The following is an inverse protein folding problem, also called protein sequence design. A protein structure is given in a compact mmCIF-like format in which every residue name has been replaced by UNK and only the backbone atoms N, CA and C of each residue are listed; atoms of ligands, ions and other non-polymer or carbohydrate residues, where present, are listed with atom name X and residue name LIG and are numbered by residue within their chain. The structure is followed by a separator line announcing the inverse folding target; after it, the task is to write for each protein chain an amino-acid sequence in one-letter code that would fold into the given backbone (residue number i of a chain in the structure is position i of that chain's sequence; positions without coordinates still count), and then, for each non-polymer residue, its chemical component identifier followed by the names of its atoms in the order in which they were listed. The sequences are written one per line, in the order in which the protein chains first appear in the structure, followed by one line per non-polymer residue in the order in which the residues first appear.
data_IF_531674741985
#
_entry.id   IF_531674741985
#
_cell.length_a   1.000
_cell.length_b   1.000
_cell.length_c   1.000
_cell.angle_alpha   90.00
_cell.angle_beta   90.00
_cell.angle_gamma   90.00
#
_symmetry.space_group_name_H-M   'P 1'
#
loop_
_entity.id
_entity.type
_entity.pdbx_description
1 polymer ?
#
# COMPACT_ATOMS: atom_id res chain seq x y z
N UNK A 1 12.85 14.22 -19.76
CA UNK A 1 11.71 14.02 -19.03
C UNK A 1 11.61 12.79 -18.07
N UNK A 2 11.34 13.76 -16.83
CA UNK A 2 11.30 13.10 -15.73
C UNK A 2 9.37 12.05 -15.98
N UNK A 3 9.33 11.26 -15.89
CA UNK A 3 8.28 10.50 -15.75
C UNK A 3 7.01 11.36 -14.86
N UNK A 4 5.84 11.63 -15.97
CA UNK A 4 4.60 12.48 -14.61
C UNK A 4 3.81 10.90 -14.26
N UNK A 5 4.34 9.70 -14.11
CA UNK A 5 3.45 8.58 -13.41
C UNK A 5 4.12 8.41 -11.84
N UNK A 6 2.69 8.17 -11.46
CA UNK A 6 3.02 8.25 -9.96
C UNK A 6 3.93 7.06 -9.57
N UNK A 7 4.23 6.62 -8.49
CA UNK A 7 5.12 5.45 -7.76
C UNK A 7 4.38 5.08 -7.18
N UNK A 8 3.96 3.70 -6.96
CA UNK A 8 2.72 3.08 -6.14
C UNK A 8 3.46 2.03 -5.49
N UNK A 9 3.00 2.37 -4.00
CA UNK A 9 3.33 0.95 -2.88
C UNK A 9 2.35 0.46 -2.82
N UNK A 10 2.53 -1.10 -3.21
CA UNK A 10 1.64 -2.26 -2.82
C UNK A 10 1.88 -3.16 -1.62
N UNK A 11 1.00 -3.57 -1.12
CA UNK A 11 1.19 -5.00 -0.17
C UNK A 11 0.60 -4.88 1.17
N UNK A 12 0.92 -5.91 1.98
CA UNK A 12 0.42 -5.99 2.64
C UNK A 12 -0.15 -5.00 4.15
N UNK A 13 -0.59 -4.93 4.99
CA UNK A 13 -0.56 -3.85 6.43
C UNK A 13 0.48 -4.59 6.63
N UNK A 14 1.91 -3.53 7.43
CA UNK A 14 3.06 -4.10 8.15
C UNK A 14 3.77 -4.45 7.33
N UNK A 15 3.78 -4.37 5.98
CA UNK A 15 5.11 -3.88 5.01
C UNK A 15 5.74 -2.74 5.00
N UNK A 16 4.96 -1.86 5.53
CA UNK A 16 6.68 -0.98 5.19
C UNK A 16 5.84 0.14 4.46
N UNK A 17 5.03 0.35 3.71
CA UNK A 17 4.70 0.74 2.11
C UNK A 17 4.61 2.78 3.00
N UNK A 18 4.34 3.29 3.25
CA UNK A 18 4.10 4.53 4.41
C UNK A 18 5.38 4.47 5.10
N UNK A 19 6.29 4.64 5.31
CA UNK A 19 7.80 4.26 5.36
C UNK A 19 8.60 4.14 4.69
N UNK A 20 8.40 3.44 3.62
CA UNK A 20 9.12 3.13 2.63
C UNK A 20 8.62 4.91 1.55
N UNK A 21 7.62 4.73 1.14
CA UNK A 21 7.14 5.81 0.69
C UNK A 21 7.57 7.21 1.02
N UNK A 22 7.80 7.47 2.22
CA UNK A 22 8.47 8.92 2.84
C UNK A 22 10.01 8.29 2.64
N UNK A 23 10.32 7.84 2.86
CA UNK A 23 11.86 7.69 2.38
C UNK A 23 11.93 7.97 0.51
N UNK A 24 11.40 7.63 -0.02
CA UNK A 24 11.54 6.98 -1.34
C UNK A 24 11.04 8.95 -1.94
N UNK A 25 9.82 9.31 -1.49
CA UNK A 25 9.68 10.72 -1.84
C UNK A 25 10.52 11.80 -1.63
N UNK A 26 11.11 11.53 -0.20
CA UNK A 26 12.35 12.60 -0.15
C UNK A 26 13.59 12.55 -0.71
N UNK A 27 14.05 11.41 -1.43
CA UNK A 27 15.06 11.35 -2.02
C UNK A 27 14.66 11.74 -3.49
N UNK A 28 13.59 11.47 -3.96
CA UNK A 28 12.82 11.60 -5.23
C UNK A 28 12.71 13.45 -5.49
N UNK A 29 12.76 14.03 -3.80
CA UNK A 29 12.10 15.48 -3.84
C UNK A 29 10.59 15.83 -4.50
N UNK A 30 9.39 14.80 -4.53
CA UNK A 30 8.53 14.77 -4.54
C UNK A 30 7.26 14.21 -3.49
N UNK A 31 5.86 14.50 -4.05
CA UNK A 31 5.10 14.67 -2.83
C UNK A 31 4.77 13.19 -2.39
N UNK A 32 4.71 12.43 -0.98
CA UNK A 32 4.16 11.21 -0.42
C UNK A 32 2.63 11.73 -0.33
N UNK A 33 1.60 10.80 -0.15
CA UNK A 33 0.39 10.66 -0.54
C UNK A 33 0.13 9.02 0.50
N UNK A 34 -0.43 8.89 1.79
CA UNK A 34 -1.05 7.50 2.13
C UNK A 34 -2.53 8.16 1.88
N UNK A 35 -2.90 6.87 1.20
CA UNK A 35 -4.32 7.09 1.20
C UNK A 35 -5.50 6.71 2.54
N UNK A 36 -4.69 5.48 3.55
CA UNK A 36 -5.71 5.83 4.39
C UNK A 36 -5.44 6.87 5.02
N UNK A 37 -4.73 7.74 5.18
CA UNK A 37 -4.84 9.16 5.69
C UNK A 37 -5.46 9.80 5.06
N UNK A 38 -5.35 10.07 3.63
CA UNK A 38 -6.53 11.28 3.09
C UNK A 38 -8.09 10.65 3.54
N UNK A 39 -8.04 9.54 3.32
CA UNK A 39 -9.79 8.60 4.02
C UNK A 39 -9.75 9.77 5.28
N UNK A 40 -9.50 9.08 5.94
CA UNK A 40 -9.16 9.55 7.55
C UNK A 40 -9.90 11.28 7.40
N UNK A 41 -8.72 12.04 6.95
CA UNK A 41 -9.00 12.91 6.16
C UNK A 41 -10.54 13.72 5.57
N UNK A 42 -10.55 13.16 4.66
CA UNK A 42 -11.68 13.13 4.11
C UNK A 42 -12.98 12.75 4.88
N UNK A 43 -13.19 12.20 5.67
CA UNK A 43 -14.50 11.53 6.27
C UNK A 43 -14.08 12.16 7.66
N UNK A 44 -13.27 12.75 8.16
CA UNK A 44 -13.06 13.25 9.42
C UNK A 44 -13.05 12.50 10.52
N UNK A 45 -12.26 11.51 10.73
CA UNK A 45 -12.81 9.87 11.65
C UNK A 45 -11.65 8.71 11.32
N UNK A 46 -11.40 8.51 12.20
CA UNK A 46 -10.30 6.92 11.76
C UNK A 46 -11.09 5.66 10.94
N UNK A 47 -10.21 5.27 10.37
CA UNK A 47 -10.58 4.19 9.74
C UNK A 47 -11.45 2.86 10.44
N UNK A 48 -10.61 2.76 11.78
CA UNK A 48 -11.38 1.82 12.59
C UNK A 48 -12.62 2.09 13.29
N UNK A 49 -12.89 3.40 12.98
CA UNK A 49 -14.61 4.15 13.22
C UNK A 49 -15.84 4.15 12.76
N UNK A 50 -14.68 4.36 11.12
CA UNK A 50 -15.43 4.21 9.89
C UNK A 50 -16.33 2.38 9.74
N UNK A 51 -15.28 1.49 9.91
CA UNK A 51 -15.67 0.08 9.75
C UNK A 51 -16.63 0.08 10.82
N UNK A 52 -16.76 0.13 12.02
CA UNK A 52 -17.37 0.19 13.36
C UNK A 52 -18.89 0.96 12.72
N UNK A 53 -19.07 1.58 12.36
CA UNK A 53 -19.92 2.81 12.32
C UNK A 53 -20.86 2.43 10.75
N UNK A 54 -20.08 2.17 9.82
CA UNK A 54 -20.71 2.28 8.41
C UNK A 54 -20.09 0.91 8.08
N UNK A 55 -19.10 0.40 8.04
CA UNK A 55 -18.74 -1.43 7.86
C UNK A 55 -18.10 -1.23 6.78
N UNK A 56 -18.20 -2.36 6.11
CA UNK A 56 -16.60 -2.68 5.34
C UNK A 56 -17.02 -2.28 3.75
N UNK A 57 -18.15 -2.96 3.40
CA UNK A 57 -18.74 -2.33 1.74
C UNK A 57 -18.70 -1.07 1.84
N UNK A 58 -18.89 0.27 2.81
CA UNK A 58 -18.70 1.68 2.67
C UNK A 58 -17.58 1.68 2.74
N UNK A 59 -16.51 1.61 3.45
CA UNK A 59 -15.23 1.77 3.62
C UNK A 59 -14.83 1.42 2.48
N UNK A 60 -15.05 0.16 1.91
CA UNK A 60 -14.24 0.12 0.16
C UNK A 60 -14.77 1.17 -0.50
N UNK A 61 -15.97 0.97 -1.18
CA UNK A 61 -16.20 2.38 -1.75
C UNK A 61 -16.04 3.55 -1.95
N UNK A 62 -15.73 3.84 -0.35
CA UNK A 62 -14.76 5.44 -0.48
C UNK A 62 -13.07 4.79 -0.80
N UNK A 63 -12.81 3.76 -0.31
CA UNK A 63 -11.29 3.98 -0.42
C UNK A 63 -11.05 3.82 -1.99
N UNK A 64 -12.16 3.22 -2.88
CA UNK A 64 -11.65 3.06 -4.55
C UNK A 64 -12.02 4.60 -4.90
N UNK A 65 -12.78 5.20 -4.57
CA UNK A 65 -13.31 6.77 -4.95
C UNK A 65 -12.20 7.62 -4.75
N UNK A 66 -11.44 7.57 -3.36
CA UNK A 66 -10.44 8.51 -2.62
C UNK A 66 -9.64 8.74 -3.58
N UNK A 67 -9.12 6.60 -3.63
CA UNK A 67 -7.76 6.27 -4.53
C UNK A 67 -7.97 6.46 -6.18
N UNK A 68 -8.84 6.34 -6.84
CA UNK A 68 -8.69 7.15 -8.12
C UNK A 68 -9.02 7.99 -8.33
N UNK A 69 -9.00 9.44 -7.55
CA UNK A 69 -9.34 10.27 -7.26
C UNK A 69 -7.88 10.98 -7.21
N UNK A 70 -6.99 10.35 -6.37
CA UNK A 70 -6.13 11.00 -6.20
C UNK A 70 -5.08 10.48 -7.40
N UNK A 71 -5.14 9.39 -7.98
CA UNK A 71 -4.16 8.58 -9.04
C UNK A 71 -4.33 9.44 -10.17
N UNK A 72 -5.12 10.23 -10.60
CA UNK A 72 -5.16 11.60 -11.08
C UNK A 72 -4.39 12.65 -11.63
N UNK A 73 -4.11 12.69 -10.18
CA UNK A 73 -2.77 13.38 -9.89
C UNK A 73 -1.52 12.66 -10.40
N UNK A 74 -0.42 13.54 -10.47
CA UNK A 74 0.69 13.01 -11.55
C UNK A 74 2.15 13.18 -10.75
N UNK A 75 3.18 12.32 -10.49
CA UNK A 75 4.67 13.15 -9.91
C UNK A 75 4.28 12.81 -8.26
N UNK A 76 3.85 11.70 -7.93
CA UNK A 76 3.72 11.55 -6.46
C UNK A 76 4.03 10.36 -6.07
N UNK A 77 4.56 9.96 -4.99
CA UNK A 77 4.72 8.94 -4.00
C UNK A 77 2.73 8.43 -3.79
N UNK A 78 2.95 7.00 -4.10
CA UNK A 78 1.30 6.62 -3.27
C UNK A 78 1.70 5.27 -2.83
N UNK A 79 1.23 5.43 -1.52
CA UNK A 79 0.83 4.48 -0.34
C UNK A 79 -0.79 4.00 -0.57
N UNK A 80 -0.80 2.53 -0.72
CA UNK A 80 -1.82 2.08 -0.83
C UNK A 80 -2.12 1.94 0.31
N UNK A 81 -3.73 1.70 0.89
CA UNK A 81 -3.94 0.89 2.02
C UNK A 81 -4.46 -0.89 1.68
N UNK A 82 -4.34 -1.56 2.71
CA UNK A 82 -3.93 -2.94 2.05
C UNK A 82 -5.31 -3.74 1.48
N UNK A 83 -6.35 -3.25 1.25
CA UNK A 83 -7.03 -3.75 0.22
C UNK A 83 -7.45 -3.00 -0.83
N UNK A 84 -6.97 -1.59 -1.19
CA UNK A 84 -6.82 -0.89 -2.42
C UNK A 84 -7.05 -1.52 -3.78
N UNK A 85 -6.16 -2.22 -3.72
CA UNK A 85 -5.47 -2.65 -4.86
C UNK A 85 -6.38 -4.32 -5.04
N UNK A 86 -7.47 -4.67 -4.12
CA UNK A 86 -8.16 -5.41 -4.54
C UNK A 86 -9.23 -5.50 -5.29
N UNK A 87 -9.55 -3.76 -5.42
CA UNK A 87 -10.41 -3.14 -6.93
C UNK A 87 -9.66 -3.70 -7.88
N UNK A 88 -11.12 -4.03 -8.90
CA UNK A 88 -9.98 -4.30 -10.18
C UNK A 88 -10.14 -2.78 -10.82
N UNK A 89 -10.99 -1.72 -10.71
CA UNK A 89 -11.06 -0.40 -11.10
C UNK A 89 -9.45 0.22 -10.61
N UNK A 90 -9.04 -0.27 -9.56
CA UNK A 90 -7.51 0.78 -8.91
C UNK A 90 -7.04 -0.16 -9.81
N UNK A 91 -7.08 -1.29 -9.92
CA UNK A 91 -6.49 -2.68 -10.42
C UNK A 91 -5.32 -1.93 -12.02
N UNK A 92 -7.03 -1.40 -12.90
CA UNK A 92 -6.77 -0.96 -13.98
C UNK A 92 -6.21 0.03 -14.33
N UNK A 93 -6.29 1.00 -13.74
CA UNK A 93 -5.61 2.21 -13.49
C UNK A 93 -4.30 2.61 -13.28
N UNK A 94 -3.76 1.92 -12.20
CA UNK A 94 -2.42 1.36 -11.60
C UNK A 94 -1.37 0.63 -12.58
N UNK A 95 -2.26 -0.18 -12.91
CA UNK A 95 -1.18 -1.03 -14.02
C UNK A 95 -1.22 -0.19 -15.52
N UNK A 96 -1.77 0.60 -16.16
CA UNK A 96 -2.31 0.96 -17.19
C UNK A 96 -1.50 2.27 -17.21
N UNK A 97 -1.26 3.79 -16.31
CA UNK A 97 -0.92 4.27 -16.18
C UNK A 97 0.22 4.71 -15.16
N UNK A 98 0.42 3.38 -14.24
CA UNK A 98 1.06 4.32 -13.19
C UNK A 98 2.72 3.09 -12.83
N UNK A 99 3.55 3.17 -12.28
CA UNK A 99 4.81 2.23 -11.60
C UNK A 99 4.49 1.88 -10.48
N UNK A 100 4.05 0.34 -10.29
CA UNK A 100 3.97 -0.20 -9.09
C UNK A 100 4.78 -0.97 -8.29
N UNK A 101 5.04 -0.99 -7.17
CA UNK A 101 5.83 -1.83 -6.25
C UNK A 101 5.07 -2.79 -5.37
N UNK A 102 5.23 -3.94 -4.66
CA UNK A 102 4.75 -4.84 -4.34
C UNK A 102 6.16 -5.15 -3.26
N UNK A 103 5.81 -4.79 -1.87
CA UNK A 103 6.25 -4.68 -0.91
C UNK A 103 6.32 -6.12 -0.48
N UNK A 104 7.19 -7.20 -0.94
CA UNK A 104 6.78 -8.70 -0.67
C UNK A 104 7.53 -9.02 0.61
N UNK A 105 6.96 -10.02 1.76
CA UNK A 105 7.61 -10.19 2.77
C UNK A 105 7.37 -11.25 3.30
N UNK A 106 7.70 -12.31 3.79
CA UNK A 106 6.97 -13.46 3.82
C UNK A 106 5.62 -14.03 5.12
N UNK A 107 5.29 -14.85 4.80
CA UNK A 107 3.68 -15.09 5.73
C UNK A 107 4.17 -14.66 6.96
N UNK A 108 5.12 -15.32 7.81
CA UNK A 108 5.25 -15.45 9.15
C UNK A 108 6.12 -13.69 9.45
N UNK A 109 7.13 -13.20 8.87
CA UNK A 109 7.42 -11.61 9.18
C UNK A 109 6.00 -10.44 9.63
N UNK A 110 5.41 -11.08 8.11
CA UNK A 110 3.95 -10.21 8.04
C UNK A 110 3.29 -10.37 9.47
N UNK A 111 2.68 -11.74 9.29
CA UNK A 111 2.00 -11.99 11.00
C UNK A 111 2.98 -11.12 12.19
N UNK A 112 3.80 -11.74 13.08
CA UNK A 112 4.78 -10.94 13.83
C UNK A 112 4.35 -9.48 13.88
N UNK A 113 4.81 -8.83 12.73
CA UNK A 113 4.52 -6.98 12.20
C UNK A 113 3.09 -7.02 12.79
N UNK A 114 2.27 -7.48 11.92
CA UNK A 114 1.03 -7.02 12.69
C UNK A 114 0.50 -7.23 13.81
N UNK A 115 1.03 -8.26 14.60
CA UNK A 115 0.60 -9.04 15.99
C UNK A 115 1.12 -7.95 17.05
N UNK A 116 2.40 -7.59 16.62
CA UNK A 116 3.15 -6.49 17.36
C UNK A 116 2.86 -5.29 17.14
N UNK A 117 1.94 -4.65 16.44
CA UNK A 117 1.96 -3.37 15.81
C UNK A 117 0.60 -3.14 16.69
N UNK A 118 0.55 -1.77 17.18
CA UNK A 118 -0.91 -1.55 18.44
C UNK A 118 -1.80 -0.57 17.15
N UNK A 119 -1.31 -0.43 16.01
CA UNK A 119 -1.60 0.53 15.09
C UNK A 119 -3.06 0.26 14.47
N UNK A 120 -3.53 -1.22 14.56
CA UNK A 120 -4.39 -2.53 13.88
C UNK A 120 -4.85 -3.40 14.42
N UNK A 121 -5.98 -2.52 14.90
CA UNK A 121 -6.94 -3.32 16.16
C UNK A 121 -7.98 -4.44 15.17
N UNK A 122 -8.18 -4.09 13.75
CA UNK A 122 -9.28 -4.62 13.11
C UNK A 122 -8.26 -5.85 12.91
N UNK A 123 -7.24 -5.99 12.71
CA UNK A 123 -6.11 -7.23 12.31
C UNK A 123 -5.17 -7.45 13.27
N UNK A 124 -5.24 -7.63 14.31
CA UNK A 124 -4.85 -7.92 16.07
C UNK A 124 -5.76 -8.90 15.82
N UNK A 125 -6.79 -8.82 16.25
CA UNK A 125 -7.81 -9.93 16.46
C UNK A 125 -7.97 -11.07 15.76
N UNK A 126 -7.75 -11.29 14.63
CA UNK A 126 -7.86 -12.29 13.34
C UNK A 126 -7.12 -13.38 14.35
N UNK A 127 -7.43 -14.34 14.07
CA UNK A 127 -6.23 -16.13 14.38
C UNK A 127 -4.96 -15.82 13.35
N UNK A 128 -3.61 -16.37 13.45
CA UNK A 128 -2.86 -17.08 12.54
C UNK A 128 -3.14 -17.15 11.43
N UNK A 129 -4.57 -18.13 11.42
CA UNK A 129 -4.73 -19.07 10.20
C UNK A 129 -5.39 -17.86 9.58
N UNK A 130 -6.55 -17.20 10.01
CA UNK A 130 -6.89 -16.05 8.98
C UNK A 130 -6.14 -15.37 8.39
N UNK A 131 -5.12 -14.59 9.52
CA UNK A 131 -4.44 -13.57 8.87
C UNK A 131 -2.99 -14.65 7.60
N UNK A 132 -2.60 -15.86 7.87
CA UNK A 132 -2.41 -16.91 6.62
C UNK A 132 -3.01 -16.70 4.92
N UNK A 133 -4.29 -16.79 5.20
CA UNK A 133 -4.92 -16.96 4.43
C UNK A 133 -5.67 -15.77 3.50
N UNK A 134 -5.40 -14.58 4.63
CA UNK A 134 -5.41 -12.98 4.02
C UNK A 134 -4.70 -12.45 3.08
N UNK A 135 -3.36 -13.00 3.43
CA UNK A 135 -2.18 -13.18 2.86
C UNK A 135 -2.00 -13.41 1.56
N UNK A 136 -2.33 -14.82 1.66
CA UNK A 136 -2.49 -16.05 0.27
C UNK A 136 -3.12 -15.41 -0.91
N UNK A 137 -4.12 -15.25 0.14
CA UNK A 137 -5.35 -14.37 -1.02
C UNK A 137 -4.89 -13.21 -2.02
N UNK A 138 -4.75 -12.17 -0.87
CA UNK A 138 -3.80 -10.86 -1.68
C UNK A 138 -2.87 -10.66 -2.35
N UNK A 139 -1.52 -11.85 -1.88
CA UNK A 139 -0.52 -12.03 -2.60
C UNK A 139 -0.47 -12.19 -4.23
N UNK A 140 -1.66 -13.50 -4.33
CA UNK A 140 -1.87 -13.53 -6.02
C UNK A 140 -2.28 -12.22 -6.57
N UNK A 141 -2.99 -11.14 -6.20
CA UNK A 141 -3.34 -10.04 -6.28
C UNK A 141 -2.49 -9.47 -6.74
N UNK A 142 -1.89 -8.84 -5.39
CA UNK A 142 -0.51 -8.23 -5.31
C UNK A 142 0.81 -8.10 -6.25
N UNK A 143 0.87 -9.57 -7.08
CA UNK A 143 1.98 -9.98 -7.69
C UNK A 143 1.59 -9.45 -9.13
N UNK A 144 0.39 -9.23 -9.77
CA UNK A 144 0.32 -8.02 -10.48
C UNK A 144 0.84 -6.59 -11.09
N UNK A 145 1.67 -6.71 -9.81
CA UNK A 145 2.47 -5.42 -9.82
C UNK A 145 3.47 -5.41 -10.47
N UNK A 146 4.00 -4.21 -11.48
CA UNK A 146 4.82 -4.20 -12.38
C UNK A 146 6.06 -4.68 -11.76
N UNK A 147 6.92 -4.52 -10.79
CA UNK A 147 7.54 -4.74 -9.69
C UNK A 147 7.59 -5.60 -8.48
N UNK A 148 8.39 -6.35 -7.86
CA UNK A 148 8.28 -6.74 -6.77
C UNK A 148 9.36 -6.72 -5.96
N UNK A 149 9.43 -6.66 -5.06
CA UNK A 149 10.52 -6.21 -4.13
C UNK A 149 10.96 -7.19 -3.13
N UNK A 150 11.33 -8.06 -2.70
CA UNK A 150 12.26 -9.19 -2.15
C UNK A 150 12.32 -8.25 -0.74
N UNK A 151 11.55 -8.31 -0.07
CA UNK A 151 12.04 -7.22 1.32
C UNK A 151 12.67 -8.16 2.62
N UNK A 152 12.71 -9.44 2.55
CA UNK A 152 13.09 -10.12 3.64
C UNK A 152 14.65 -10.08 3.62
N UNK A 153 15.16 -9.96 5.06
CA UNK A 153 16.51 -9.80 5.40
C UNK A 153 16.94 -8.65 4.72
N UNK A 154 16.37 -7.55 4.36
CA UNK A 154 16.61 -6.39 4.24
C UNK A 154 16.18 -5.09 5.07
N UNK A 155 17.61 -4.39 5.27
CA UNK A 155 17.44 -3.02 5.91
C UNK A 155 16.63 -1.89 4.68
N UNK A 156 15.57 -0.76 5.32
CA UNK A 156 15.24 0.41 4.52
C UNK A 156 15.94 0.55 3.09
N UNK A 157 16.99 0.82 3.78
CA UNK A 157 17.97 1.44 2.83
C UNK A 157 18.32 0.66 1.56
N UNK A 158 18.36 -0.88 1.82
CA UNK A 158 18.49 -1.30 1.06
C UNK A 158 17.37 -1.80 0.25
N UNK A 159 16.23 -1.66 0.30
CA UNK A 159 14.76 -1.56 -0.15
C UNK A 159 14.70 -0.27 -0.79
N UNK A 160 14.99 0.59 -0.40
CA UNK A 160 15.15 1.73 -0.89
C UNK A 160 16.49 2.20 -2.18
N UNK A 161 17.50 1.61 -1.95
CA UNK A 161 18.15 1.54 -3.18
C UNK A 161 17.90 0.81 -4.39
N UNK A 162 17.21 -0.06 -3.99
CA UNK A 162 16.72 -1.63 -5.27
C UNK A 162 15.39 -0.90 -5.29
N UNK A 163 14.77 -0.10 -5.09
CA UNK A 163 13.80 0.74 -5.72
C UNK A 163 13.93 1.85 -6.46
N UNK A 164 14.79 2.97 -6.35
CA UNK A 164 15.40 3.79 -6.98
C UNK A 164 16.48 3.35 -8.16
N UNK A 165 17.18 2.58 -8.12
CA UNK A 165 17.96 1.89 -8.71
C UNK A 165 16.69 1.34 -10.49
N UNK A 166 15.48 0.36 -9.92
CA UNK A 166 14.52 0.14 -11.38
C UNK A 166 13.89 1.23 -11.31
N UNK A 167 13.15 2.55 -10.81
CA UNK A 167 12.50 3.63 -10.81
C UNK A 167 13.83 4.28 -11.88
N UNK A 168 14.51 4.22 -11.69
CA UNK A 168 16.02 5.45 -13.04
C UNK A 168 16.08 4.48 -14.09
N UNK A 169 15.86 3.62 -14.19
CA UNK A 169 16.12 2.19 -15.44
C UNK A 169 14.34 2.55 -16.21
N UNK A 170 13.22 2.64 -15.27
CA UNK A 170 11.81 2.96 -15.92
C UNK A 170 11.98 4.04 -17.18
#
# INVERSE_FOLDING_TARGET
MKSKKNLIFIGMMGSGKTSMGLIISKKLKINFIDIDQEIEKELGMKISKIFEIKGENFFRNIEEKITLKILKKENNVISLGGGSFMSPNVQKEILSNHISFWLHWESETLIYRIKNSVKRPLAYNLSKIKLQNLIKKRSKIYSKALYKINCENLSKNEIAKKILKIYEAS
#
